data_IF_295385817500
#
_entry.id   IF_295385817500
#
_cell.length_a   1.000
_cell.length_b   1.000
_cell.length_c   1.000
_cell.angle_alpha   90.00
_cell.angle_beta   90.00
_cell.angle_gamma   90.00
#
_symmetry.space_group_name_H-M   'P 1'
#
loop_
_entity.id
_entity.type
_entity.pdbx_description
1 polymer ?
#
# COMPACT_ATOMS: atom_id res chain seq x y z
N UNK A 1 -2.33 3.90 39.50
CA UNK A 1 -2.53 3.16 38.33
C UNK A 1 -3.19 3.00 37.64
N UNK A 2 -4.13 3.37 36.84
CA UNK A 2 -5.89 2.83 36.69
C UNK A 2 -5.76 1.56 35.23
N UNK A 3 -5.24 0.75 35.20
CA UNK A 3 -5.41 -0.03 33.87
C UNK A 3 -6.79 0.03 33.32
N UNK A 4 -7.08 -0.10 32.26
CA UNK A 4 -8.79 0.06 32.22
C UNK A 4 -9.17 -1.48 32.16
N UNK A 5 -9.72 -2.28 33.06
CA UNK A 5 -10.38 -3.91 33.14
C UNK A 5 -11.96 -3.78 32.28
N UNK A 6 -11.71 -4.95 31.49
CA UNK A 6 -12.63 -5.21 30.34
C UNK A 6 -12.14 -4.54 28.89
N UNK A 7 -10.82 -4.47 28.80
CA UNK A 7 -10.34 -3.87 27.50
C UNK A 7 -9.68 -5.11 26.42
N UNK A 8 -9.54 -5.41 25.12
CA UNK A 8 -10.28 -4.10 24.32
C UNK A 8 -11.95 -4.74 24.04
N UNK A 9 -12.70 -3.91 23.55
CA UNK A 9 -13.99 -3.43 22.80
C UNK A 9 -13.57 -4.20 21.71
N UNK A 10 -14.51 -5.29 20.90
CA UNK A 10 -14.01 -5.79 19.68
C UNK A 10 -15.42 -5.29 18.71
N UNK A 11 -14.95 -4.84 17.42
CA UNK A 11 -15.58 -4.84 16.30
C UNK A 11 -15.80 -5.90 15.47
N UNK A 12 -16.51 -6.64 15.26
CA UNK A 12 -16.98 -7.79 14.19
C UNK A 12 -16.94 -7.07 13.02
N UNK A 13 -15.62 -7.51 12.24
CA UNK A 13 -15.39 -7.17 11.07
C UNK A 13 -15.58 -8.83 10.35
N UNK A 14 -16.44 -8.00 9.04
CA UNK A 14 -17.00 -9.54 8.56
C UNK A 14 -16.09 -10.14 7.55
N UNK A 15 -14.69 -10.91 8.08
CA UNK A 15 -13.98 -11.49 7.10
C UNK A 15 -15.04 -12.67 6.27
N UNK A 16 -14.80 -12.76 4.83
CA UNK A 16 -15.22 -14.05 4.05
C UNK A 16 -14.11 -14.90 4.06
N UNK A 17 -12.56 -14.70 3.98
CA UNK A 17 -11.82 -15.68 3.96
C UNK A 17 -11.37 -16.22 5.32
N UNK A 18 -9.96 -16.74 4.73
CA UNK A 18 -9.11 -17.74 6.02
C UNK A 18 -8.19 -16.67 6.41
N UNK A 19 -7.63 -15.36 5.22
CA UNK A 19 -6.77 -15.05 5.52
C UNK A 19 -7.32 -13.37 6.82
N UNK A 20 -7.16 -13.34 7.93
CA UNK A 20 -8.21 -12.24 8.74
C UNK A 20 -7.15 -11.29 8.73
N UNK A 21 -6.26 -10.66 7.88
CA UNK A 21 -5.50 -9.54 7.30
C UNK A 21 -6.34 -8.55 7.65
N UNK A 22 -5.37 -7.50 8.21
CA UNK A 22 -5.83 -5.94 8.43
C UNK A 22 -4.78 -5.26 7.61
N UNK A 23 -5.62 -4.84 6.29
CA UNK A 23 -5.03 -4.70 5.46
C UNK A 23 -4.14 -2.71 5.85
N UNK A 24 -5.57 -1.86 6.35
CA UNK A 24 -5.18 -0.49 6.73
C UNK A 24 -6.15 -0.40 7.58
N UNK A 25 -5.96 0.20 9.00
CA UNK A 25 -6.68 1.01 10.21
C UNK A 25 -6.30 2.19 10.38
N UNK A 26 -7.33 3.27 9.93
CA UNK A 26 -7.14 4.56 10.55
C UNK A 26 -8.15 5.29 11.09
N UNK A 27 -7.88 5.54 12.37
CA UNK A 27 -9.29 6.64 13.09
C UNK A 27 -8.85 8.16 11.97
N UNK A 28 -9.79 9.11 11.97
CA UNK A 28 -10.05 10.34 11.83
C UNK A 28 -11.14 10.98 12.14
N UNK A 29 -11.11 11.95 12.89
CA UNK A 29 -11.86 12.48 13.50
C UNK A 29 -12.90 11.25 14.62
N UNK A 30 -14.27 11.58 14.36
CA UNK A 30 -14.77 10.32 14.71
C UNK A 30 -15.19 8.88 13.67
N UNK A 31 -14.23 8.68 12.70
CA UNK A 31 -14.70 7.48 11.70
C UNK A 31 -13.54 6.76 11.71
N UNK A 32 -13.66 5.17 11.80
CA UNK A 32 -12.79 4.51 11.80
C UNK A 32 -12.69 3.89 10.17
N UNK A 33 -11.95 3.75 9.75
CA UNK A 33 -11.63 3.01 8.35
C UNK A 33 -10.51 1.91 8.59
N UNK A 34 -11.29 0.95 8.21
CA UNK A 34 -10.42 -0.98 8.15
C UNK A 34 -10.57 -0.57 6.73
N UNK A 35 -9.37 -1.54 6.05
CA UNK A 35 -9.44 -2.12 4.74
C UNK A 35 -9.02 -3.18 4.26
N UNK A 36 -9.50 -4.38 3.87
CA UNK A 36 -9.14 -5.88 4.31
C UNK A 36 -8.91 -6.06 2.71
N UNK A 37 -8.79 -7.34 2.38
CA UNK A 37 -8.60 -7.64 1.06
C UNK A 37 -9.39 -7.50 0.03
N UNK A 38 -10.26 -8.09 0.40
CA UNK A 38 -11.95 -7.83 -0.51
C UNK A 38 -12.82 -7.05 -0.60
N UNK A 39 -12.54 -6.15 0.77
CA UNK A 39 -14.06 -5.36 1.05
C UNK A 39 -13.33 -4.07 1.98
N UNK A 40 -13.85 -3.03 2.33
CA UNK A 40 -13.44 -1.50 3.00
C UNK A 40 -14.76 -1.46 3.88
N UNK A 41 -14.61 -1.20 5.01
CA UNK A 41 -15.53 -0.66 6.10
C UNK A 41 -15.03 0.70 6.61
N UNK A 42 -16.48 1.32 6.71
CA UNK A 42 -16.27 2.46 7.90
C UNK A 42 -17.31 2.32 9.01
N UNK A 43 -16.64 2.62 9.97
CA UNK A 43 -17.14 2.71 11.35
C UNK A 43 -16.95 4.08 12.24
N UNK A 44 -18.25 3.92 13.23
CA UNK A 44 -17.91 4.97 14.02
C UNK A 44 -16.99 5.11 14.92
N UNK A 45 -15.74 5.22 15.45
CA UNK A 45 -15.74 5.35 16.45
C UNK A 45 -16.15 6.11 18.41
N UNK A 46 -17.34 6.39 17.92
CA UNK A 46 -18.15 6.56 19.21
C UNK A 46 -18.41 5.52 19.52
N UNK A 47 -18.62 5.72 21.33
CA UNK A 47 -19.23 4.70 22.07
C UNK A 47 -19.87 3.25 22.18
N UNK A 48 -20.88 3.09 20.84
CA UNK A 48 -21.55 2.34 20.17
C UNK A 48 -21.49 1.83 18.92
N UNK A 49 -20.16 2.21 18.14
CA UNK A 49 -19.28 1.62 17.05
C UNK A 49 -20.43 1.38 16.22
N UNK A 50 -20.94 1.72 15.58
CA UNK A 50 -21.84 1.79 14.28
C UNK A 50 -21.21 1.34 12.99
N UNK A 51 -21.02 0.41 12.00
CA UNK A 51 -20.59 0.11 10.60
C UNK A 51 -21.72 1.08 9.86
N UNK A 52 -20.66 2.62 9.07
CA UNK A 52 -21.35 3.53 8.50
C UNK A 52 -21.61 3.08 7.11
N UNK A 53 -20.85 2.59 6.54
CA UNK A 53 -20.50 2.07 5.05
C UNK A 53 -19.99 0.77 5.13
N UNK A 54 -20.10 -0.10 4.02
CA UNK A 54 -19.13 -1.16 3.25
C UNK A 54 -19.51 -1.06 2.01
N UNK A 55 -18.15 -1.39 1.37
CA UNK A 55 -17.67 -1.01 -0.05
C UNK A 55 -17.24 -2.68 -0.36
N UNK A 56 -17.48 -3.72 -0.80
CA UNK A 56 -17.05 -5.34 -1.39
C UNK A 56 -16.46 -4.67 -2.75
N UNK A 57 -15.93 -5.48 -3.16
CA UNK A 57 -15.19 -5.46 -4.18
C UNK A 57 -15.84 -6.84 -5.15
N UNK A 58 -15.95 -6.36 -6.55
CA UNK A 58 -16.76 -7.70 -7.17
C UNK A 58 -15.47 -9.07 -6.66
N UNK A 59 -16.44 -10.44 -7.30
CA UNK A 59 -14.87 -11.37 -7.15
C UNK A 59 -13.94 -11.20 -8.92
N UNK A 60 -14.85 -10.66 -9.64
CA UNK A 60 -13.99 -10.32 -11.36
C UNK A 60 -13.07 -9.57 -11.00
N UNK A 61 -13.39 -8.09 -10.43
CA UNK A 61 -12.06 -7.49 -9.79
C UNK A 61 -11.27 -7.87 -8.72
N UNK A 62 -11.69 -8.87 -7.55
CA UNK A 62 -10.55 -9.91 -7.45
C UNK A 62 -9.39 -10.50 -8.29
N UNK A 63 -10.09 -11.42 -8.83
CA UNK A 63 -9.59 -11.98 -10.09
C UNK A 63 -8.26 -11.61 -10.85
N UNK A 64 -8.79 -10.35 -11.20
CA UNK A 64 -8.59 -10.05 -12.71
C UNK A 64 -7.38 -8.64 -12.10
N UNK A 65 -7.34 -8.06 -10.62
CA UNK A 65 -6.80 -6.97 -10.23
C UNK A 65 -5.93 -6.96 -9.43
N UNK A 66 -6.11 -8.74 -8.77
CA UNK A 66 -5.95 -9.09 -7.08
C UNK A 66 -6.48 -8.46 -5.88
N UNK A 67 -5.95 -8.75 -5.04
CA UNK A 67 -6.17 -8.37 -3.42
C UNK A 67 -5.59 -6.92 -2.80
N UNK A 68 -6.07 -6.36 -1.91
CA UNK A 68 -5.48 -4.85 -1.54
C UNK A 68 -4.77 -5.51 -0.51
N UNK A 69 -3.68 -5.00 -1.17
CA UNK A 69 -2.44 -4.88 -0.56
C UNK A 69 -1.94 -3.51 0.43
N UNK A 70 -2.19 -2.55 0.08
CA UNK A 70 -1.75 -1.20 0.67
C UNK A 70 -3.29 -0.42 0.78
N UNK A 71 -2.99 0.73 1.92
CA UNK A 71 -4.20 1.57 1.66
C UNK A 71 -3.63 2.88 2.38
N UNK A 72 -4.19 4.37 1.85
CA UNK A 72 -3.81 5.32 2.60
C UNK A 72 -5.18 5.98 2.41
N UNK A 73 -5.65 7.27 3.89
CA UNK A 73 -6.94 7.85 3.35
C UNK A 73 -6.16 9.17 3.87
N UNK A 74 -7.12 10.13 3.14
CA UNK A 74 -6.77 11.19 2.70
C UNK A 74 -7.17 12.01 4.31
N UNK A 75 -6.11 13.03 4.53
CA UNK A 75 -6.31 13.78 5.97
C UNK A 75 -7.90 14.41 5.86
N UNK A 76 -8.80 14.83 4.95
CA UNK A 76 -9.82 15.31 4.85
C UNK A 76 -10.84 14.36 4.91
N UNK A 77 -10.61 13.20 5.09
CA UNK A 77 -11.37 11.45 5.24
C UNK A 77 -12.09 12.02 3.76
N UNK A 78 -11.79 12.59 2.58
CA UNK A 78 -12.79 12.01 1.41
C UNK A 78 -12.15 11.28 0.32
N UNK A 79 -11.51 10.72 0.48
CA UNK A 79 -10.47 10.11 -0.50
C UNK A 79 -9.55 8.94 -0.16
N UNK A 80 -10.07 7.31 -0.20
CA UNK A 80 -9.55 6.46 -0.07
C UNK A 80 -8.32 5.98 -1.09
N UNK A 81 -7.07 5.77 -0.89
CA UNK A 81 -6.39 5.31 -2.28
C UNK A 81 -5.98 4.02 -1.81
N UNK A 82 -6.11 2.64 -2.68
CA UNK A 82 -5.95 1.63 -2.64
C UNK A 82 -5.04 0.79 -3.75
N UNK A 83 -4.01 0.01 -3.00
CA UNK A 83 -3.01 -0.63 -4.21
C UNK A 83 -3.32 -2.50 -4.26
N UNK A 84 -3.03 -2.90 -5.47
CA UNK A 84 -3.51 -4.26 -5.30
C UNK A 84 -2.56 -5.29 -5.11
N UNK A 85 -2.30 -6.33 -5.55
CA UNK A 85 -1.46 -7.25 -5.67
C UNK A 85 -1.13 -7.57 -7.04
N UNK A 86 -2.30 -6.97 -8.24
CA UNK A 86 -1.97 -6.70 -9.57
C UNK A 86 -1.16 -5.51 -10.07
N UNK A 87 -0.69 -5.02 -8.73
CA UNK A 87 -0.91 -3.46 -9.23
C UNK A 87 -1.74 -2.41 -9.50
N UNK A 88 -2.90 -2.41 -9.63
CA UNK A 88 -4.02 -1.53 -9.35
C UNK A 88 -4.00 -0.19 -8.48
N UNK A 89 -4.14 0.59 -8.55
CA UNK A 89 -3.90 1.85 -8.18
C UNK A 89 -5.68 2.38 -7.94
N UNK A 90 -6.26 1.84 -6.67
CA UNK A 90 -7.58 2.39 -6.68
C UNK A 90 -7.70 3.92 -6.02
N UNK A 91 -8.87 4.30 -6.63
CA UNK A 91 -9.23 5.91 -5.81
C UNK A 91 -10.73 5.50 -5.47
N UNK A 92 -10.61 5.69 -4.31
CA UNK A 92 -12.62 5.71 -3.45
C UNK A 92 -12.66 6.66 -3.31
N UNK A 93 -13.98 7.53 -3.36
CA UNK A 93 -14.56 8.37 -2.77
C UNK A 93 -15.42 8.14 -1.29
N UNK A 94 -15.06 8.72 -0.36
CA UNK A 94 -16.05 8.93 0.83
C UNK A 94 -17.06 9.71 0.91
N UNK A 95 -18.59 9.28 0.89
CA UNK A 95 -19.31 10.59 1.02
C UNK A 95 -20.59 10.43 2.34
N UNK A 96 -19.99 11.14 3.29
CA UNK A 96 -20.69 11.33 4.66
C UNK A 96 -22.19 11.61 3.49
N UNK A 97 -23.28 10.66 3.55
CA UNK A 97 -24.88 10.77 3.39
C UNK A 97 -25.87 11.33 4.69
N UNK A 98 -26.72 12.47 4.24
CA UNK A 98 -27.39 13.22 5.06
C UNK A 98 -28.67 12.16 5.88
N UNK A 99 -28.46 11.08 5.94
CA UNK A 99 -29.00 9.81 6.01
C UNK A 99 -28.92 9.33 7.19
N UNK A 100 -29.67 9.70 8.66
CA UNK A 100 -29.55 9.03 9.47
C UNK A 100 -29.56 8.06 9.86
N UNK A 101 -28.64 7.66 11.02
CA UNK A 101 -28.83 5.52 11.13
C UNK A 101 -29.82 5.49 12.20
N UNK A 102 -31.12 5.15 11.92
CA UNK A 102 -32.43 4.42 13.06
C UNK A 102 -31.58 3.25 13.52
N UNK A 103 -31.46 3.46 14.76
CA UNK A 103 -30.35 2.62 15.58
C UNK A 103 -32.35 2.15 16.10
N UNK A 104 -32.62 1.14 16.75
CA UNK A 104 -33.50 0.73 17.36
C UNK A 104 -32.79 0.90 19.41
N UNK A 105 -33.60 1.52 19.53
CA UNK A 105 -33.09 2.59 20.58
C UNK A 105 -32.54 3.93 21.42
N UNK A 106 -31.83 4.36 22.47
CA UNK A 106 -31.61 5.69 22.55
C UNK A 106 -30.69 6.26 21.73
N UNK A 107 -31.40 6.94 20.87
CA UNK A 107 -30.21 7.01 19.38
C UNK A 107 -28.87 8.24 20.26
N UNK A 108 -27.77 7.32 19.67
CA UNK A 108 -26.43 8.42 19.36
C UNK A 108 -26.92 9.89 18.12
N UNK A 109 -27.29 10.42 19.06
CA UNK A 109 -27.56 12.16 18.14
C UNK A 109 -26.63 11.91 17.47
N UNK A 110 -27.15 12.66 15.95
CA UNK A 110 -25.78 12.26 14.65
C UNK A 110 -25.37 11.77 13.88
N UNK A 111 -25.45 10.15 14.30
CA UNK A 111 -24.94 9.07 13.53
C UNK A 111 -25.32 8.90 12.26
N UNK A 112 -24.84 9.28 10.49
CA UNK A 112 -24.79 9.21 9.53
C UNK A 112 -24.49 7.86 8.41
N UNK A 113 -24.89 7.86 7.83
CA UNK A 113 -24.71 7.02 6.85
C UNK A 113 -23.44 7.02 6.08
N UNK A 114 -22.52 6.43 5.46
CA UNK A 114 -21.74 6.75 4.61
C UNK A 114 -21.34 5.92 3.41
N UNK A 115 -21.46 6.81 2.06
CA UNK A 115 -20.85 5.85 1.29
C UNK A 115 -19.89 5.81 0.58
N UNK A 116 -19.15 4.98 -0.24
CA UNK A 116 -17.35 4.48 -0.57
C UNK A 116 -18.11 4.19 -2.27
N UNK A 117 -17.52 4.76 -3.07
CA UNK A 117 -17.47 4.83 -4.31
C UNK A 117 -16.12 4.86 -4.78
N UNK A 118 -15.80 3.69 -6.17
CA UNK A 118 -14.70 3.57 -6.76
C UNK A 118 -14.88 4.68 -7.95
N UNK A 119 -13.76 5.53 -8.24
CA UNK A 119 -13.37 6.82 -8.91
C UNK A 119 -12.22 6.25 -10.16
N UNK A 120 -11.50 5.67 -9.40
CA UNK A 120 -10.29 5.38 -10.69
C UNK A 120 -10.07 3.94 -9.76
N UNK A 121 -9.97 2.96 -11.35
CA UNK A 121 -9.21 1.81 -11.08
C UNK A 121 -8.26 2.38 -12.57
N UNK A 122 -6.70 1.95 -12.21
CA UNK A 122 -5.43 2.20 -13.28
C UNK A 122 -4.59 1.17 -13.06
N UNK A 123 -4.27 0.47 -14.07
CA UNK A 123 -2.85 -0.43 -13.60
C UNK A 123 -1.87 0.69 -13.98
N UNK A 124 -0.82 0.38 -13.05
CA UNK A 124 0.53 1.16 -13.19
C UNK A 124 1.37 0.74 -13.92
N UNK A 125 1.63 1.81 -14.53
CA UNK A 125 2.75 1.58 -15.92
C UNK A 125 3.71 0.31 -15.54
N UNK A 126 4.31 0.06 -14.55
CA UNK A 126 5.48 -0.18 -14.11
C UNK A 126 5.07 -2.02 -13.93
N UNK A 127 3.89 -2.49 -14.23
CA UNK A 127 3.17 -3.79 -13.96
C UNK A 127 3.93 -4.42 -15.09
N UNK A 128 3.76 -3.82 -16.43
CA UNK A 128 4.45 -4.54 -17.84
C UNK A 128 6.11 -5.24 -17.80
N UNK A 129 7.09 -4.63 -16.81
CA UNK A 129 8.28 -4.96 -16.57
C UNK A 129 7.78 -6.31 -15.38
N UNK A 130 8.68 -7.47 -15.53
CA UNK A 130 8.73 -8.49 -14.47
C UNK A 130 8.82 -8.08 -13.01
N UNK A 131 7.98 -7.32 -12.57
CA UNK A 131 8.34 -7.00 -11.34
C UNK A 131 6.94 -7.46 -10.57
N UNK A 132 7.72 -8.23 -8.95
CA UNK A 132 6.83 -8.80 -8.31
C UNK A 132 6.77 -7.84 -6.77
N UNK A 133 5.53 -8.14 -6.27
CA UNK A 133 5.78 -7.11 -5.41
C UNK A 133 5.92 -8.14 -4.14
N UNK A 134 6.82 -7.78 -3.50
CA UNK A 134 7.37 -8.48 -2.62
C UNK A 134 6.77 -7.98 -0.66
N UNK A 135 5.93 -7.41 -0.89
CA UNK A 135 5.23 -7.06 0.46
C UNK A 135 5.88 -6.58 1.72
N UNK A 136 6.11 -5.47 2.46
CA UNK A 136 6.32 -5.51 3.68
C UNK A 136 7.20 -6.10 4.56
N UNK A 137 8.48 -5.65 4.79
CA UNK A 137 9.75 -5.31 5.43
C UNK A 137 10.00 -6.62 5.83
N UNK A 138 10.49 -7.87 6.02
CA UNK A 138 11.34 -8.28 6.57
C UNK A 138 13.05 -7.31 6.60
N UNK A 139 12.72 -6.68 7.68
CA UNK A 139 13.63 -7.06 8.15
C UNK A 139 14.55 -7.92 8.83
N UNK A 140 14.89 -8.95 7.97
CA UNK A 140 15.85 -10.15 8.16
C UNK A 140 17.56 -9.39 8.62
N UNK A 141 17.58 -9.54 9.71
CA UNK A 141 18.77 -9.05 10.01
C UNK A 141 19.69 -10.32 9.49
N UNK A 142 20.62 -10.02 8.66
CA UNK A 142 21.78 -11.06 8.37
C UNK A 142 21.58 -12.28 9.07
N UNK A 143 21.22 -13.38 8.16
CA UNK A 143 21.71 -14.46 8.13
C UNK A 143 22.70 -14.51 6.79
N UNK A 144 23.90 -15.14 7.09
CA UNK A 144 24.48 -15.96 6.10
C UNK A 144 23.88 -17.26 5.96
N UNK A 145 23.25 -17.52 4.76
CA UNK A 145 23.54 -18.42 3.95
C UNK A 145 22.76 -18.67 2.84
N UNK A 146 22.80 -18.91 1.71
CA UNK A 146 22.00 -19.91 0.72
C UNK A 146 20.65 -20.29 0.89
N UNK A 147 19.55 -19.69 0.72
CA UNK A 147 18.22 -20.89 0.53
C UNK A 147 17.26 -19.93 -0.57
N UNK A 148 17.56 -20.82 -1.44
CA UNK A 148 16.67 -20.49 -2.81
C UNK A 148 15.11 -20.74 -2.45
N UNK A 149 14.00 -20.24 -3.19
CA UNK A 149 12.35 -20.29 -3.18
C UNK A 149 12.39 -21.56 -2.99
N UNK A 150 11.80 -22.89 -2.04
CA UNK A 150 10.85 -23.45 -1.54
C UNK A 150 9.81 -22.92 -1.69
N UNK A 151 9.19 -23.20 -2.71
CA UNK A 151 7.28 -23.34 -2.86
C UNK A 151 7.03 -23.99 -2.18
N UNK A 152 6.24 -24.09 -1.01
CA UNK A 152 5.62 -24.84 -0.83
C UNK A 152 4.49 -25.94 -1.32
N UNK A 153 4.82 -26.58 -1.97
CA UNK A 153 3.97 -27.64 -2.75
C UNK A 153 3.51 -28.80 -2.09
N UNK A 154 2.06 -29.15 -1.76
CA UNK A 154 2.04 -30.29 -0.94
C UNK A 154 2.19 -31.53 -2.01
N UNK A 155 2.56 -32.45 -1.34
CA UNK A 155 2.96 -33.81 -2.77
C UNK A 155 1.87 -34.04 -3.56
N UNK A 156 2.75 -34.53 -4.44
CA UNK A 156 2.44 -35.97 -4.79
C UNK A 156 3.42 -36.53 -6.08
N UNK A 157 3.63 -37.69 -5.70
CA UNK A 157 5.17 -38.46 -6.58
C UNK A 157 4.53 -39.19 -7.93
N UNK A 158 5.49 -39.03 -8.59
CA UNK A 158 6.14 -39.60 -9.76
C UNK A 158 6.10 -39.30 -10.98
N UNK A 159 7.50 -39.30 -11.61
CA UNK A 159 7.37 -39.51 -13.22
C UNK A 159 9.03 -38.92 -13.55
N UNK A 160 10.17 -39.54 -13.68
CA UNK A 160 11.14 -38.96 -13.80
C UNK A 160 11.33 -38.83 -15.47
N UNK A 161 12.04 -37.86 -15.92
CA UNK A 161 12.94 -37.56 -17.15
C UNK A 161 14.27 -37.23 -17.30
N UNK A 162 15.30 -37.59 -17.26
CA UNK A 162 16.53 -37.17 -17.13
C UNK A 162 16.78 -36.10 -18.41
N UNK A 163 17.03 -34.35 -18.20
CA UNK A 163 17.91 -34.05 -19.25
C UNK A 163 18.83 -33.16 -18.86
N UNK A 164 20.06 -33.55 -19.36
CA UNK A 164 21.33 -32.88 -19.27
C UNK A 164 21.52 -31.71 -19.20
N UNK A 165 22.60 -31.60 -17.95
CA UNK A 165 23.34 -30.40 -17.50
C UNK A 165 24.22 -30.12 -18.87
N UNK A 166 23.84 -29.06 -19.20
CA UNK A 166 24.62 -27.98 -20.10
C UNK A 166 26.02 -27.10 -19.36
N UNK A 167 27.10 -27.00 -19.53
CA UNK A 167 27.33 -25.29 -18.69
C UNK A 167 26.98 -24.01 -19.54
N UNK A 168 26.24 -23.74 -18.08
CA UNK A 168 26.30 -21.77 -19.09
C UNK A 168 27.47 -21.18 -18.98
N UNK A 169 27.83 -20.47 -19.58
CA UNK A 169 28.59 -19.55 -20.37
C UNK A 169 28.31 -18.24 -19.77
N UNK A 170 29.61 -18.17 -18.58
CA UNK A 170 29.66 -17.05 -17.26
C UNK A 170 29.30 -15.27 -17.61
N UNK A 171 29.09 -14.95 -19.02
CA UNK A 171 28.40 -13.74 -19.36
C UNK A 171 27.17 -13.18 -19.86
N UNK A 172 26.49 -14.36 -19.21
CA UNK A 172 25.33 -13.66 -19.31
C UNK A 172 24.38 -13.42 -18.35
N UNK A 173 24.98 -12.19 -17.58
CA UNK A 173 24.34 -11.99 -16.26
C UNK A 173 22.46 -11.17 -17.13
N UNK A 174 22.07 -12.09 -17.12
CA UNK A 174 20.51 -11.98 -17.22
C UNK A 174 19.86 -10.59 -15.63
N UNK A 175 20.11 -9.44 -15.65
CA UNK A 175 19.97 -8.86 -14.45
C UNK A 175 18.53 -9.36 -14.40
N UNK A 176 18.72 -9.62 -13.00
CA UNK A 176 17.47 -9.98 -12.24
C UNK A 176 16.41 -8.60 -12.22
N UNK A 177 15.03 -9.35 -12.53
CA UNK A 177 13.78 -8.32 -12.66
C UNK A 177 14.12 -7.68 -11.00
N UNK A 178 13.66 -6.25 -10.71
CA UNK A 178 13.96 -5.08 -10.08
C UNK A 178 12.49 -5.68 -9.34
N UNK A 179 11.94 -5.57 -8.54
CA UNK A 179 10.61 -6.43 -7.14
C UNK A 179 10.02 -5.14 -6.44
N UNK A 180 9.27 -5.12 -6.47
CA UNK A 180 8.81 -3.63 -5.72
C UNK A 180 8.84 -4.14 -4.71
N UNK A 181 9.46 -3.45 -3.70
CA UNK A 181 9.65 -3.72 -2.21
C UNK A 181 8.78 -2.59 -1.44
N UNK A 182 8.60 -1.07 -1.73
CA UNK A 182 7.91 -0.68 -0.96
C UNK A 182 6.98 0.46 -1.68
N UNK A 183 5.71 0.77 -1.53
CA UNK A 183 4.71 1.66 -2.40
C UNK A 183 4.18 2.79 -1.45
N UNK A 184 4.11 4.06 -1.71
CA UNK A 184 3.42 5.00 -0.94
C UNK A 184 2.88 5.70 -1.40
N UNK A 185 1.48 6.19 -1.39
CA UNK A 185 0.77 7.26 -2.16
C UNK A 185 0.14 8.16 -1.37
N UNK A 186 0.92 9.58 -1.80
CA UNK A 186 0.42 10.57 -0.90
C UNK A 186 -0.96 11.58 -2.08
N UNK A 187 -1.75 11.37 -1.23
CA UNK A 187 -3.11 11.98 -1.96
C UNK A 187 -3.08 13.49 -2.24
N UNK A 188 -1.95 13.96 -1.21
CA UNK A 188 -2.31 15.73 -1.52
C UNK A 188 -1.25 15.94 -2.65
N UNK A 189 -0.21 15.21 -2.58
CA UNK A 189 0.47 15.37 -4.11
C UNK A 189 -0.12 14.65 -5.08
N UNK A 190 -0.89 13.85 -5.28
CA UNK A 190 -1.41 12.58 -6.45
C UNK A 190 -0.19 12.07 -6.47
N UNK A 191 0.72 11.72 -5.87
CA UNK A 191 1.74 11.15 -6.14
C UNK A 191 2.06 9.60 -5.41
N UNK A 192 2.79 9.04 -6.06
CA UNK A 192 2.71 7.49 -6.14
C UNK A 192 4.55 7.31 -5.79
N UNK A 193 4.80 7.13 -4.95
CA UNK A 193 6.54 6.81 -4.32
C UNK A 193 6.92 5.15 -4.96
N UNK A 194 7.43 4.76 -5.38
CA UNK A 194 7.34 3.02 -5.62
C UNK A 194 8.83 3.00 -5.53
N UNK A 195 9.92 2.23 -4.22
CA UNK A 195 11.14 1.71 -4.20
C UNK A 195 11.20 0.32 -4.57
N UNK A 196 12.14 0.03 -5.34
CA UNK A 196 12.38 -1.42 -5.81
C UNK A 196 13.26 -2.06 -5.36
N UNK A 197 13.94 -3.46 -5.03
CA UNK A 197 14.68 -4.41 -4.77
C UNK A 197 16.07 -3.70 -5.26
N UNK A 198 16.25 -2.87 -6.20
CA UNK A 198 17.21 -2.38 -6.50
C UNK A 198 18.18 -1.36 -6.28
N UNK A 199 17.19 -0.87 -4.75
CA UNK A 199 17.42 0.32 -4.48
C UNK A 199 16.63 1.68 -5.07
N UNK A 200 16.19 1.76 -6.44
CA UNK A 200 15.76 2.77 -7.12
C UNK A 200 14.24 2.96 -6.63
N UNK A 201 14.39 4.36 -6.53
CA UNK A 201 13.01 5.33 -6.50
C UNK A 201 12.68 5.98 -7.47
N UNK A 202 11.33 5.53 -7.51
CA UNK A 202 10.70 6.22 -9.03
C UNK A 202 8.94 6.86 -8.08
N UNK A 203 8.82 8.53 -8.53
CA UNK A 203 7.56 8.80 -8.95
C UNK A 203 6.95 9.05 -9.58
N UNK A 204 5.65 8.62 -9.61
CA UNK A 204 5.37 8.93 -10.58
C UNK A 204 3.62 10.00 -10.22
N UNK A 205 3.08 11.00 -10.86
CA UNK A 205 2.56 11.93 -11.00
C UNK A 205 0.82 10.56 -11.35
N UNK A 206 -0.43 11.36 -10.50
CA UNK A 206 -1.88 10.67 -10.71
C UNK A 206 -2.41 11.85 -10.86
N UNK A 207 -3.26 11.73 -12.18
CA UNK A 207 -3.59 12.94 -12.78
C UNK A 207 -5.26 13.20 -12.29
N UNK A 208 -5.31 14.56 -12.65
CA UNK A 208 -6.95 14.80 -11.72
C UNK A 208 -8.35 14.21 -12.43
N UNK A 209 -7.65 14.33 -14.02
CA UNK A 209 -8.87 14.13 -15.23
C UNK A 209 -9.99 12.89 -14.42
N UNK A 210 -9.61 11.90 -13.91
CA UNK A 210 -10.45 11.07 -13.87
C UNK A 210 -11.04 10.26 -14.65
N UNK A 211 -11.21 9.07 -14.73
CA UNK A 211 -11.97 7.76 -15.32
C UNK A 211 -12.12 7.55 -17.51
N UNK A 212 -11.75 8.81 -17.98
CA UNK A 212 -11.87 8.77 -19.32
C UNK A 212 -10.63 8.62 -20.05
N UNK A 213 -9.18 9.63 -19.49
CA UNK A 213 -7.65 9.17 -19.98
C UNK A 213 -6.99 8.51 -20.26
N UNK A 214 -6.44 7.72 -20.95
CA UNK A 214 -5.70 6.22 -20.91
C UNK A 214 -4.24 6.70 -20.13
N UNK A 215 -4.14 7.39 -19.38
CA UNK A 215 -2.40 7.99 -18.96
C UNK A 215 -2.49 8.36 -18.03
N UNK A 216 -3.48 8.47 -16.90
CA UNK A 216 -3.75 8.98 -15.33
C UNK A 216 -2.20 8.88 -14.82
N UNK A 217 -1.41 7.72 -14.95
CA UNK A 217 -0.55 7.49 -14.01
C UNK A 217 1.05 7.71 -14.81
N UNK A 218 1.57 8.96 -14.74
CA UNK A 218 3.24 9.58 -15.51
C UNK A 218 4.06 9.32 -14.62
N UNK A 219 5.21 9.00 -15.32
CA UNK A 219 6.92 8.90 -14.09
C UNK A 219 6.93 10.35 -13.82
N UNK A 220 7.26 10.94 -13.20
CA UNK A 220 7.51 11.88 -13.02
C UNK A 220 8.95 12.24 -13.04
N UNK A 221 9.93 11.55 -12.09
CA UNK A 221 11.32 11.41 -11.62
C UNK A 221 11.61 9.91 -11.33
N UNK A 222 13.02 9.60 -11.85
CA UNK A 222 13.83 8.45 -11.32
C UNK A 222 15.07 8.97 -10.04
N UNK A 223 14.81 9.21 -8.80
CA UNK A 223 16.01 9.46 -8.17
C UNK A 223 16.79 8.87 -8.72
N UNK A 224 18.27 9.38 -8.35
CA UNK A 224 19.74 8.59 -8.85
C UNK A 224 19.98 7.66 -7.58
N UNK A 225 19.18 7.92 -6.37
CA UNK A 225 19.57 7.14 -5.45
C UNK A 225 18.78 5.41 -5.66
N UNK A 226 20.57 4.32 -5.62
CA UNK A 226 20.47 2.66 -6.12
C UNK A 226 21.03 2.09 -4.57
N UNK A 227 20.76 2.90 -3.54
CA UNK A 227 20.99 2.04 -1.77
C UNK A 227 19.67 2.71 -1.49
N UNK A 228 18.57 3.04 -2.09
CA UNK A 228 17.29 3.56 -0.90
C UNK A 228 16.92 1.55 -0.10
N UNK A 229 16.56 2.30 1.05
CA UNK A 229 15.50 0.51 1.79
C UNK A 229 14.19 1.15 2.43
N UNK A 230 14.29 2.68 2.47
CA UNK A 230 12.90 2.81 2.42
C UNK A 230 12.52 4.47 1.85
N UNK A 231 11.02 4.45 2.35
CA UNK A 231 10.60 6.19 2.19
C UNK A 231 9.51 6.55 2.71
N UNK A 232 9.30 7.99 3.11
CA UNK A 232 8.29 8.76 3.64
C UNK A 232 8.43 10.06 3.24
N UNK A 233 7.34 10.10 2.45
CA UNK A 233 6.28 11.44 2.27
C UNK A 233 5.67 12.33 3.07
N UNK A 234 6.08 13.77 3.60
CA UNK A 234 6.06 14.82 4.54
C UNK A 234 4.84 15.72 3.47
N UNK A 235 3.76 15.59 3.44
CA UNK A 235 3.10 15.84 2.64
C UNK A 235 3.03 17.62 2.67
N UNK A 236 3.10 18.13 4.03
CA UNK A 236 2.70 19.60 4.98
C UNK A 236 4.04 20.44 4.24
N UNK A 237 5.20 19.83 4.64
CA UNK A 237 6.91 20.10 4.12
C UNK A 237 7.16 20.03 2.90
N UNK A 238 6.32 19.18 2.27
CA UNK A 238 7.09 19.01 0.72
C UNK A 238 8.17 18.48 0.40
N UNK A 239 8.51 17.62 1.55
CA UNK A 239 9.74 16.96 1.46
C UNK A 239 9.47 15.24 1.27
N UNK A 240 10.13 14.64 0.64
CA UNK A 240 10.39 13.19 0.40
C UNK A 240 11.50 12.70 1.35
N UNK A 241 11.69 11.65 2.26
CA UNK A 241 12.55 11.21 3.12
C UNK A 241 12.96 9.84 2.56
N UNK A 242 14.32 9.48 1.97
CA UNK A 242 14.88 8.36 1.56
C UNK A 242 16.00 7.76 2.23
N UNK A 243 15.51 6.68 3.04
CA UNK A 243 17.10 6.16 4.12
C UNK A 243 17.84 5.17 3.35
N UNK A 244 18.42 5.12 3.40
CA UNK A 244 19.64 4.44 2.45
C UNK A 244 20.17 3.11 2.88
N UNK A 245 21.01 1.98 2.51
CA UNK A 245 21.74 1.16 3.03
C UNK A 245 22.86 1.83 3.59
N UNK A 246 23.35 2.55 3.48
CA UNK A 246 24.66 3.52 4.15
C UNK A 246 24.30 4.04 5.38
N UNK A 247 22.87 4.04 6.20
CA UNK A 247 22.94 4.33 7.00
C UNK A 247 22.71 6.40 7.00
N UNK A 248 22.28 6.70 6.07
CA UNK A 248 22.03 8.17 5.41
C UNK A 248 20.45 8.29 5.27
N UNK A 249 20.05 9.24 5.64
CA UNK A 249 18.79 9.86 5.14
C UNK A 249 18.72 11.26 3.94
N UNK A 250 18.41 10.87 2.91
CA UNK A 250 18.58 11.90 1.99
C UNK A 250 17.20 12.20 2.06
N UNK A 251 16.83 13.77 1.80
CA UNK A 251 15.67 14.55 1.71
C UNK A 251 15.58 15.22 0.33
N UNK A 252 14.22 15.42 -0.41
CA UNK A 252 14.13 15.79 -1.59
C UNK A 252 13.36 16.52 -1.64
N UNK A 253 13.30 17.65 -2.32
CA UNK A 253 12.12 18.67 -2.24
C UNK A 253 11.12 18.40 -3.79
N UNK A 254 10.06 18.00 -3.03
CA UNK A 254 8.76 17.65 -4.32
C UNK A 254 8.38 19.09 -4.59
N UNK A 255 8.45 20.09 -4.33
CA UNK A 255 8.20 21.61 -4.74
C UNK A 255 8.70 21.60 -5.95
N UNK A 256 10.18 20.96 -5.83
CA UNK A 256 11.31 21.75 -6.72
C UNK A 256 11.30 20.30 -7.57
N UNK A 257 11.01 19.46 -8.06
CA UNK A 257 11.07 18.09 -9.34
C UNK A 257 12.04 17.43 -8.40
N UNK A 258 11.40 16.60 -7.37
CA UNK A 258 12.53 15.93 -6.24
C UNK A 258 13.72 16.57 -6.11
N UNK A 259 14.10 17.57 -6.23
CA UNK A 259 15.73 17.98 -6.33
C UNK A 259 16.34 17.64 -4.57
N UNK A 260 17.49 17.00 -4.39
CA UNK A 260 18.33 16.69 -3.38
C UNK A 260 18.41 18.14 -2.46
N UNK A 261 18.32 18.27 -1.50
CA UNK A 261 18.32 19.29 -0.36
C UNK A 261 19.56 19.16 0.24
N UNK A 262 19.67 17.94 0.74
CA UNK A 262 20.48 17.63 1.86
C UNK A 262 20.58 16.44 2.42
N UNK A 263 21.41 15.30 2.23
CA UNK A 263 21.66 13.87 3.49
C UNK A 263 22.25 14.29 4.89
N UNK A 264 21.71 13.20 5.33
CA UNK A 264 21.92 13.31 6.78
C UNK A 264 22.61 12.20 7.65
N UNK A 265 23.49 12.14 7.85
CA UNK A 265 24.08 10.72 8.52
C UNK A 265 24.39 10.55 9.44
N UNK A 266 23.97 9.56 10.09
CA UNK A 266 24.06 9.58 11.93
C UNK A 266 25.82 9.81 12.42
N UNK A 267 26.64 9.69 11.38
CA UNK A 267 28.26 9.69 11.71
C UNK A 267 28.02 11.79 12.00
N UNK A 268 27.20 12.16 11.34
CA UNK A 268 26.78 13.77 11.27
C UNK A 268 26.44 14.32 12.70
N UNK A 269 25.80 13.42 13.55
CA UNK A 269 25.35 13.92 14.85
C UNK A 269 26.07 13.41 16.27
N UNK A 270 27.40 13.33 16.05
CA UNK A 270 28.47 13.60 17.33
C UNK A 270 28.37 12.18 17.88
#
# INVERSE_FOLDING_TARGET
MYMAYGWPQVIPVESSDSTRRIVYLKVISRVLLVVLPAHLELWSSSQHRVRLGKYVRKPESIGNEGENLQAIWSPDSKLIAVLTSQFYLHIFKVQITGKKINTFGKQPTGLFLASVSLVLSERVPFANSYVTFCGAFFLQGRANDELGSHHLGNGLISGATQSTIRPIDPNHFVAKPAAVVHLEFSIAFRMLVVLSSDGEIALYSVSKKGLKHTESILLKVKLASRDAVCSAVAPAQQILAVGTRKGSVELYDLANSASLIRSVSLHDWG
#
